data_IF_642382158697
#
_entry.id   IF_642382158697
#
_cell.length_a   1.000
_cell.length_b   1.000
_cell.length_c   1.000
_cell.angle_alpha   90.00
_cell.angle_beta   90.00
_cell.angle_gamma   90.00
#
_symmetry.space_group_name_H-M   'P 1'
#
loop_
_entity.id
_entity.type
_entity.pdbx_description
1 polymer ?
#
# COMPACT_ATOMS: atom_id res chain seq x y z
N UNK A 1 7.77 -3.47 -13.47
CA UNK A 1 8.33 -3.40 -12.18
C UNK A 1 9.50 -2.25 -11.85
N UNK A 2 9.33 -1.20 -11.38
CA UNK A 2 10.21 0.05 -11.02
C UNK A 2 10.89 0.01 -9.63
N UNK A 3 11.67 0.29 -9.10
CA UNK A 3 12.47 0.53 -7.95
C UNK A 3 12.21 1.75 -7.76
N UNK A 4 11.31 1.96 -6.19
CA UNK A 4 11.05 3.14 -5.78
C UNK A 4 11.51 3.17 -4.21
N UNK A 5 11.93 4.43 -4.06
CA UNK A 5 12.43 4.66 -2.15
C UNK A 5 11.49 4.52 -1.41
N UNK A 6 11.38 3.92 -0.35
CA UNK A 6 10.28 3.29 0.62
C UNK A 6 9.96 4.92 1.38
N UNK A 7 10.56 5.65 1.52
CA UNK A 7 10.30 7.04 1.28
C UNK A 7 9.42 8.13 0.07
N UNK A 8 9.27 7.87 -0.65
CA UNK A 8 8.43 8.00 -1.55
C UNK A 8 7.26 8.05 -1.78
N UNK A 9 6.87 6.31 -1.27
CA UNK A 9 5.59 5.54 -1.66
C UNK A 9 4.20 6.47 -0.69
N UNK A 10 3.21 6.51 -1.40
CA UNK A 10 2.19 6.53 -1.01
C UNK A 10 0.47 5.92 -1.41
N UNK A 11 -0.23 6.23 -0.69
CA UNK A 11 -1.63 5.39 -1.30
C UNK A 11 -1.64 4.34 -1.44
N UNK A 12 -2.09 3.79 -2.92
CA UNK A 12 -2.12 2.04 -3.14
C UNK A 12 -0.60 1.63 -3.09
N UNK A 13 0.85 2.26 -3.51
CA UNK A 13 1.58 1.57 -3.86
C UNK A 13 2.15 1.55 -2.27
N UNK A 14 1.96 2.53 -1.30
CA UNK A 14 2.37 2.20 0.11
C UNK A 14 1.40 0.75 0.87
N UNK A 15 0.16 0.53 0.35
CA UNK A 15 -0.89 -0.11 1.02
C UNK A 15 -0.37 -1.23 0.50
N UNK A 16 0.17 -1.10 -0.65
CA UNK A 16 0.61 -2.70 -1.46
C UNK A 16 1.76 -2.86 -0.81
N UNK A 17 2.82 -2.22 -0.52
CA UNK A 17 3.97 -2.73 0.23
C UNK A 17 3.63 -2.90 1.41
N UNK A 18 2.99 -2.54 2.24
CA UNK A 18 2.57 -2.69 3.58
C UNK A 18 2.15 -4.50 3.73
N UNK A 19 1.01 -4.48 2.63
CA UNK A 19 0.43 -6.47 2.47
C UNK A 19 1.74 -7.17 2.16
N UNK A 20 2.72 -6.72 1.41
CA UNK A 20 3.94 -7.38 0.95
C UNK A 20 4.68 -7.68 2.07
N UNK A 21 4.89 -6.87 3.26
CA UNK A 21 5.59 -6.96 4.60
C UNK A 21 5.31 -7.50 5.26
N UNK A 22 4.33 -7.51 5.38
CA UNK A 22 3.20 -8.46 5.98
C UNK A 22 3.08 -10.08 5.84
N UNK A 23 3.92 -10.37 4.29
CA UNK A 23 3.84 -11.47 3.91
C UNK A 23 2.40 -12.23 3.62
N UNK A 24 1.67 -11.41 3.05
CA UNK A 24 0.19 -11.65 1.87
C UNK A 24 0.33 -11.77 0.87
N UNK A 25 -0.44 -13.02 0.26
CA UNK A 25 -0.56 -12.88 -1.17
C UNK A 25 -0.82 -11.45 -1.98
N UNK A 26 -0.76 -10.88 -2.69
CA UNK A 26 -0.81 -9.65 -3.43
C UNK A 26 -0.95 -9.86 -4.69
N UNK A 27 -2.34 -9.48 -5.52
CA UNK A 27 -2.66 -8.97 -7.02
C UNK A 27 -2.91 -8.07 -7.52
N UNK A 28 -1.90 -7.25 -8.29
CA UNK A 28 -2.26 -6.12 -9.36
C UNK A 28 -2.81 -6.36 -10.18
N UNK A 29 -4.13 -5.90 -10.41
CA UNK A 29 -4.58 -6.42 -11.90
C UNK A 29 -5.15 -4.58 -12.38
N UNK A 30 -4.49 -4.64 -13.51
CA UNK A 30 -5.13 -3.66 -14.69
C UNK A 30 -6.96 -3.63 -15.10
N UNK A 31 -6.60 -2.59 -15.84
CA UNK A 31 -8.15 -2.40 -16.44
C UNK A 31 -7.97 -3.13 -17.29
N UNK A 32 -7.11 -3.46 -18.37
CA UNK A 32 -7.50 -5.33 -19.35
C UNK A 32 -8.00 -6.56 -18.56
N UNK A 33 -7.21 -6.54 -17.28
CA UNK A 33 -7.27 -8.19 -16.47
C UNK A 33 -8.48 -7.86 -15.91
N UNK A 34 -8.84 -6.78 -15.56
CA UNK A 34 -10.51 -6.44 -15.32
C UNK A 34 -11.35 -6.32 -16.51
N UNK A 35 -11.19 -6.02 -17.45
CA UNK A 35 -12.24 -6.13 -18.68
C UNK A 35 -12.34 -7.41 -19.42
N UNK A 36 -10.92 -8.08 -19.66
CA UNK A 36 -11.24 -9.49 -19.72
C UNK A 36 -11.95 -10.57 -19.27
N UNK A 37 -12.42 -10.11 -17.93
CA UNK A 37 -13.80 -10.92 -17.26
C UNK A 37 -14.78 -10.71 -17.77
N UNK A 38 -15.60 -9.52 -18.14
CA UNK A 38 -16.87 -9.07 -18.40
C UNK A 38 -16.96 -9.50 -20.13
N UNK A 39 -18.87 -9.81 -19.98
CA UNK A 39 -18.86 -9.57 -21.46
C UNK A 39 -18.94 -8.42 -22.21
N UNK A 40 -17.98 -8.45 -23.39
CA UNK A 40 -17.92 -7.43 -24.41
C UNK A 40 -19.39 -6.23 -24.67
N UNK A 41 -20.25 -7.39 -24.75
CA UNK A 41 -22.09 -6.50 -25.14
C UNK A 41 -22.71 -6.37 -23.87
N UNK A 42 -22.98 -6.91 -22.54
CA UNK A 42 -23.76 -6.76 -21.56
C UNK A 42 -22.98 -5.74 -21.05
N UNK A 43 -21.85 -5.97 -20.84
CA UNK A 43 -21.02 -5.28 -19.33
C UNK A 43 -20.38 -3.61 -20.63
N UNK A 44 -20.75 -3.49 -22.22
CA UNK A 44 -19.91 -2.46 -22.74
C UNK A 44 -19.37 -1.30 -21.52
N UNK A 45 -20.69 -0.75 -21.14
CA UNK A 45 -20.23 0.59 -20.47
C UNK A 45 -19.15 0.21 -19.39
N UNK A 46 -19.32 -0.47 -18.89
CA UNK A 46 -18.70 -0.78 -17.58
C UNK A 46 -16.84 -1.35 -17.96
N UNK A 47 -17.11 -1.43 -19.40
CA UNK A 47 -15.21 -2.05 -20.40
C UNK A 47 -15.12 -0.46 -20.59
N UNK A 48 -15.92 -0.01 -21.02
CA UNK A 48 -15.62 1.72 -21.54
C UNK A 48 -14.91 2.85 -20.20
N UNK A 49 -15.73 2.31 -19.11
CA UNK A 49 -15.19 2.90 -17.39
C UNK A 49 -13.90 2.53 -17.43
N UNK A 50 -13.59 1.63 -17.12
CA UNK A 50 -12.31 0.69 -16.91
C UNK A 50 -11.20 0.83 -17.64
N UNK A 51 -11.33 1.21 -18.87
CA UNK A 51 -10.72 1.61 -20.28
C UNK A 51 -10.17 2.96 -19.87
N UNK A 52 -11.10 4.17 -19.68
CA UNK A 52 -10.94 5.40 -19.60
C UNK A 52 -9.83 5.61 -18.34
N UNK A 53 -10.74 4.90 -17.21
CA UNK A 53 -9.48 5.41 -16.15
C UNK A 53 -8.65 4.49 -15.94
N UNK A 54 -8.08 4.06 -16.63
CA UNK A 54 -7.01 2.72 -16.57
C UNK A 54 -6.99 2.28 -15.08
N UNK A 55 -8.37 1.37 -15.02
CA UNK A 55 -8.49 1.66 -13.38
C UNK A 55 -7.70 0.40 -12.51
N UNK A 56 -6.90 0.10 -11.70
CA UNK A 56 -6.13 -0.60 -10.87
C UNK A 56 -6.72 -1.33 -9.58
N UNK A 57 -6.97 -2.19 -9.96
CA UNK A 57 -7.46 -2.77 -8.11
C UNK A 57 -6.25 -3.76 -7.77
N UNK A 58 -6.06 -3.68 -6.12
CA UNK A 58 -5.23 -4.67 -5.35
C UNK A 58 -6.21 -5.36 -4.63
N UNK A 59 -5.86 -6.35 -4.54
CA UNK A 59 -6.35 -7.59 -3.66
C UNK A 59 -5.19 -8.78 -2.89
N UNK A 60 -5.57 -8.65 -1.85
CA UNK A 60 -4.82 -9.27 -1.03
C UNK A 60 -5.48 -10.76 0.03
N UNK A 61 -4.62 -11.39 0.11
CA UNK A 61 -5.04 -12.90 0.89
C UNK A 61 -4.45 -12.43 1.98
N UNK A 62 -5.03 -12.31 3.34
CA UNK A 62 -4.30 -12.00 4.38
C UNK A 62 -4.11 -13.79 5.05
N UNK A 63 -5.16 -14.80 5.08
CA UNK A 63 -5.09 -15.47 5.59
C UNK A 63 -4.50 -17.03 4.90
N UNK A 64 -3.89 -18.33 4.74
CA UNK A 64 -3.37 -19.57 3.91
C UNK A 64 -5.14 -20.03 3.41
N UNK A 65 -5.47 -20.20 2.50
CA UNK A 65 -6.74 -20.60 2.18
C UNK A 65 -8.42 -19.73 2.07
N UNK A 66 -8.05 -18.72 2.52
CA UNK A 66 -8.85 -17.33 2.55
C UNK A 66 -9.28 -16.95 0.87
N UNK A 67 -10.62 -16.39 0.24
CA UNK A 67 -10.50 -15.73 -0.47
C UNK A 67 -9.49 -14.57 -0.61
N UNK A 68 -9.70 -13.72 -1.83
CA UNK A 68 -8.74 -12.68 -2.05
C UNK A 68 -9.61 -11.39 -1.99
N UNK A 69 -9.20 -10.60 -1.01
CA UNK A 69 -10.33 -9.13 -0.61
C UNK A 69 -9.47 -7.79 -1.14
N UNK A 70 -10.21 -7.06 -1.10
CA UNK A 70 -9.60 -5.72 -1.46
C UNK A 70 -8.62 -5.55 -0.36
N UNK A 71 -7.27 -4.95 -1.13
CA UNK A 71 -6.63 -4.51 -0.06
C UNK A 71 -6.29 -3.45 1.05
N UNK A 72 -6.31 -3.62 2.10
CA UNK A 72 -6.45 -2.81 3.51
C UNK A 72 -5.78 -1.26 2.98
N UNK A 73 -6.23 -0.60 3.32
CA UNK A 73 -5.86 0.83 3.38
C UNK A 73 -5.32 1.30 4.67
N UNK A 74 -3.55 0.64 4.53
CA UNK A 74 -3.09 0.28 5.75
C UNK A 74 -2.29 2.13 6.55
N UNK A 75 -2.05 2.68 5.24
CA UNK A 75 -1.55 4.39 4.88
C UNK A 75 -2.88 5.49 5.55
N UNK A 76 -4.22 5.72 6.02
CA UNK A 76 -5.00 6.25 5.48
C UNK A 76 -6.44 5.81 6.60
N UNK A 77 -6.36 4.45 6.81
CA UNK A 77 -7.37 3.82 7.46
C UNK A 77 -6.67 3.44 9.09
N UNK A 78 -6.92 3.95 10.23
CA UNK A 78 -6.51 3.11 11.71
C UNK A 78 -6.61 2.58 12.12
N UNK A 79 -7.83 1.70 11.45
CA UNK A 79 -8.39 0.52 11.87
C UNK A 79 -7.43 -1.06 11.05
N UNK A 80 -6.67 -0.19 10.66
CA UNK A 80 -6.00 -0.91 9.37
C UNK A 80 -4.28 -1.09 10.02
N UNK A 81 -3.94 0.78 9.96
CA UNK A 81 -2.53 0.40 10.11
C UNK A 81 -2.61 0.44 11.53
N UNK A 82 -3.70 0.98 12.43
CA UNK A 82 -2.87 1.27 14.19
C UNK A 82 -2.81 0.03 14.78
N UNK A 83 -3.11 -1.40 14.36
CA UNK A 83 -2.65 -2.59 14.77
C UNK A 83 -0.99 -2.95 14.68
N UNK A 84 -0.96 -2.42 13.03
CA UNK A 84 0.66 -2.60 12.74
C UNK A 84 1.83 -1.78 13.81
N UNK A 85 1.47 -0.68 14.18
CA UNK A 85 2.08 0.11 14.90
C UNK A 85 2.48 -0.25 16.39
N UNK A 86 1.26 -0.83 17.00
CA UNK A 86 1.47 -1.30 18.42
C UNK A 86 2.33 -1.99 18.21
N UNK A 87 1.94 -3.37 17.55
CA UNK A 87 2.77 -4.85 17.76
C UNK A 87 3.70 -4.23 16.97
N UNK A 88 4.41 -3.61 15.96
CA UNK A 88 6.12 -3.61 15.89
C UNK A 88 6.74 -2.45 16.63
N UNK A 89 5.94 -1.85 17.36
CA UNK A 89 6.32 -0.79 18.64
C UNK A 89 7.11 0.27 17.95
N UNK A 90 6.38 1.14 16.59
CA UNK A 90 6.76 1.93 15.91
C UNK A 90 6.29 3.19 16.86
N UNK A 91 7.00 4.01 17.33
CA UNK A 91 7.24 5.47 17.46
C UNK A 91 6.86 6.15 16.32
N UNK A 92 5.63 7.73 16.66
CA UNK A 92 5.77 8.69 15.87
C UNK A 92 5.58 9.62 17.00
N UNK A 93 5.89 11.06 16.00
CA UNK A 93 5.71 12.20 16.32
C UNK A 93 5.46 13.18 15.30
N UNK A 94 4.57 14.35 15.67
CA UNK A 94 4.28 15.51 14.50
C UNK A 94 5.23 16.63 14.67
N UNK A 95 5.57 16.88 13.69
CA UNK A 95 5.64 18.05 13.54
C UNK A 95 5.40 19.42 12.65
N UNK A 96 4.77 19.50 13.76
CA UNK A 96 3.23 20.96 13.23
C UNK A 96 3.85 21.72 12.35
N UNK A 97 4.88 22.48 13.04
CA UNK A 97 5.23 23.78 12.36
C UNK A 97 6.27 23.69 11.18
N UNK A 98 6.67 22.26 11.20
CA UNK A 98 7.21 21.73 9.59
C UNK A 98 6.37 20.92 8.82
N UNK A 99 4.90 20.80 9.24
CA UNK A 99 3.77 20.05 8.21
C UNK A 99 4.46 18.03 8.03
N UNK A 100 4.81 17.55 9.16
CA UNK A 100 5.12 16.47 8.81
C UNK A 100 5.35 15.42 9.81
N UNK A 101 4.84 14.27 9.75
CA UNK A 101 5.31 13.30 11.07
C UNK A 101 6.48 12.79 10.48
N UNK A 102 7.07 12.18 11.76
CA UNK A 102 8.00 11.41 12.03
C UNK A 102 7.87 9.77 12.44
N UNK A 103 8.30 9.07 12.15
CA UNK A 103 8.34 7.68 12.89
C UNK A 103 9.56 6.80 12.55
N UNK A 104 9.52 6.02 13.94
CA UNK A 104 10.57 5.17 13.93
C UNK A 104 10.33 3.92 14.41
N UNK A 105 11.01 2.89 14.33
CA UNK A 105 11.06 1.53 15.27
C UNK A 105 12.17 1.19 16.11
N UNK A 106 12.40 0.73 17.28
CA UNK A 106 13.65 0.07 18.00
C UNK A 106 14.57 -0.54 17.63
N UNK A 107 15.69 -0.42 17.02
CA UNK A 107 16.45 -1.01 16.41
C UNK A 107 16.48 -0.24 14.49
N UNK A 108 15.68 0.44 14.37
CA UNK A 108 15.45 1.04 12.46
C UNK A 108 16.62 1.42 12.54
N UNK A 109 17.33 1.02 11.59
CA UNK A 109 18.25 2.21 11.04
C UNK A 109 17.97 3.65 10.25
N UNK A 110 17.13 3.52 9.92
CA UNK A 110 16.18 4.62 9.25
C UNK A 110 14.87 5.38 9.95
N UNK A 111 14.98 6.39 10.14
CA UNK A 111 13.45 7.17 10.34
C UNK A 111 12.92 7.05 9.35
N UNK A 112 11.49 7.73 9.30
CA UNK A 112 10.68 7.76 7.85
C UNK A 112 10.03 8.84 7.93
N UNK A 113 9.79 9.75 7.11
CA UNK A 113 8.44 10.77 6.80
C UNK A 113 7.74 10.78 6.19
N UNK A 114 6.43 11.13 6.58
CA UNK A 114 5.47 11.30 5.46
C UNK A 114 4.60 12.54 6.24
N UNK A 115 3.61 12.75 5.14
CA UNK A 115 2.66 14.33 5.30
C UNK A 115 1.69 13.79 7.07
N UNK A 116 1.24 12.37 7.25
CA UNK A 116 0.53 11.92 7.99
C UNK A 116 1.26 10.71 9.21
N UNK A 117 0.62 10.86 10.22
CA UNK A 117 1.26 9.73 11.19
C UNK A 117 0.92 8.27 10.68
N UNK A 118 -0.13 8.14 9.77
CA UNK A 118 -0.34 6.45 9.40
C UNK A 118 1.07 6.45 8.54
N UNK A 119 0.67 7.34 7.70
CA UNK A 119 2.18 7.04 6.29
C UNK A 119 3.63 7.29 6.68
N UNK A 120 4.07 7.90 7.75
CA UNK A 120 5.34 8.06 8.26
C UNK A 120 5.41 6.45 8.66
N UNK A 121 4.43 6.00 9.74
CA UNK A 121 4.58 4.83 10.70
C UNK A 121 4.64 3.72 9.35
N UNK A 122 3.40 3.82 8.22
CA UNK A 122 3.64 2.45 7.07
C UNK A 122 4.80 2.10 6.50
N UNK A 123 5.45 3.94 6.23
CA UNK A 123 6.91 3.84 5.73
C UNK A 123 8.06 3.13 6.13
N UNK A 124 8.16 3.32 7.36
CA UNK A 124 8.96 2.86 8.66
C UNK A 124 8.95 1.32 8.50
N UNK A 125 7.59 0.83 8.68
CA UNK A 125 6.98 -0.76 8.63
C UNK A 125 7.58 -1.37 7.59
N UNK A 126 7.66 -0.72 6.14
CA UNK A 126 7.88 -1.53 5.27
C UNK A 126 9.17 -1.49 5.22
N UNK A 127 9.83 -0.20 5.97
CA UNK A 127 11.60 -0.32 5.33
C UNK A 127 12.33 -0.98 6.04
N UNK A 128 11.52 -1.21 7.82
CA UNK A 128 12.39 -2.63 8.55
C UNK A 128 12.08 -3.62 7.88
N UNK A 129 10.72 -4.07 6.80
CA UNK A 129 10.56 -5.49 6.49
C UNK A 129 11.64 -5.68 5.25
N UNK A 130 11.47 -5.39 3.81
CA UNK A 130 11.69 -4.68 2.94
C UNK A 130 13.06 -3.74 2.61
N UNK A 131 13.74 -3.24 3.32
CA UNK A 131 14.47 -1.75 2.82
C UNK A 131 14.37 -0.89 2.67
N UNK A 132 15.45 0.22 2.35
CA UNK A 132 15.13 1.49 1.62
C UNK A 132 14.31 1.72 0.34
N UNK A 133 14.50 0.85 -0.03
CA UNK A 133 13.63 0.52 -1.81
C UNK A 133 13.50 -0.43 -2.22
N UNK A 134 11.48 -0.29 -2.67
CA UNK A 134 10.69 -1.52 -3.14
C UNK A 134 10.98 -1.27 -4.75
N UNK A 135 10.75 -2.66 -5.35
CA UNK A 135 10.21 -2.90 -6.85
C UNK A 135 8.94 -2.65 -6.46
N UNK A 136 8.32 -1.99 -7.53
CA UNK A 136 6.43 -1.92 -6.86
C UNK A 136 5.76 -2.26 -8.51
N UNK A 137 5.21 -2.54 -8.95
CA UNK A 137 4.31 -2.42 -9.77
C UNK A 137 3.68 -1.35 -10.62
N UNK A 138 4.16 -1.38 -11.68
CA UNK A 138 3.97 0.05 -12.47
C UNK A 138 2.57 0.58 -12.78
N UNK A 139 1.59 -0.20 -12.05
CA UNK A 139 0.03 -0.25 -12.29
C UNK A 139 -0.31 0.49 -11.07
N UNK A 140 0.62 1.31 -10.08
CA UNK A 140 0.59 1.62 -8.86
C UNK A 140 1.34 2.89 -8.69
N UNK A 141 2.25 3.44 -9.59
CA UNK A 141 2.39 4.73 -9.60
C UNK A 141 2.00 5.55 -10.91
#
# INVERSE_FOLDING_TARGET
MTKIKTSELTGKALDWAVAVALGHEVKVRGWQDITDTLDPVEDAEMIAFHRERKTVRVSARQLPGSGMWPNPKYSTDWAQGGPIIEREEIGFFQKKDEGYCQAAKPGAEFVRRGPTPLIAAMRCFVASKLGDEVDVPEELL
#
